data_IF_206916324186
#
_entry.id   IF_206916324186
#
_cell.length_a   1.000
_cell.length_b   1.000
_cell.length_c   1.000
_cell.angle_alpha   90.00
_cell.angle_beta   90.00
_cell.angle_gamma   90.00
#
_symmetry.space_group_name_H-M   'P 1'
#
loop_
_entity.id
_entity.type
_entity.pdbx_description
1 polymer ?
#
# COMPACT_ATOMS: atom_id res chain seq x y z
N UNK A 1 5.07 16.27 -16.34
CA UNK A 1 6.07 17.01 -16.17
C UNK A 1 7.58 16.57 -17.04
N UNK A 2 8.36 17.21 -17.72
CA UNK A 2 8.90 16.59 -18.51
C UNK A 2 10.55 17.28 -17.68
N UNK A 3 10.09 17.03 -16.36
CA UNK A 3 11.57 17.43 -15.35
C UNK A 3 12.35 16.21 -15.36
N UNK A 4 13.76 16.51 -15.32
CA UNK A 4 15.17 15.84 -14.76
C UNK A 4 14.73 15.79 -13.42
N UNK A 5 14.43 14.22 -13.19
CA UNK A 5 14.21 13.69 -11.82
C UNK A 5 15.58 13.19 -11.30
N UNK A 6 16.66 13.53 -11.56
CA UNK A 6 18.08 13.25 -10.79
C UNK A 6 18.28 14.89 -9.97
N UNK A 7 18.41 14.34 -8.69
CA UNK A 7 19.01 15.86 -7.88
C UNK A 7 18.60 15.25 -6.56
N UNK A 8 19.67 16.03 -6.01
CA UNK A 8 18.74 16.28 -3.89
C UNK A 8 18.07 17.27 -3.88
N UNK A 9 16.94 17.09 -3.22
CA UNK A 9 15.94 18.18 -2.66
C UNK A 9 15.54 17.95 -1.43
N UNK A 10 15.06 18.62 -0.23
CA UNK A 10 14.22 18.06 1.02
C UNK A 10 12.78 18.28 0.48
N UNK A 11 12.61 16.90 1.38
CA UNK A 11 11.33 16.63 1.28
C UNK A 11 10.22 17.39 2.19
N UNK A 12 9.10 17.31 1.61
CA UNK A 12 8.03 18.19 2.31
C UNK A 12 6.90 17.38 3.76
N UNK A 13 7.07 18.03 4.05
CA UNK A 13 6.62 16.98 5.59
C UNK A 13 4.67 17.35 5.51
N UNK A 14 3.75 16.76 5.91
CA UNK A 14 2.20 17.36 6.39
C UNK A 14 2.25 17.87 7.79
N UNK A 15 2.94 18.16 7.75
CA UNK A 15 2.97 19.29 9.40
C UNK A 15 2.60 21.04 9.83
N UNK A 16 1.96 21.18 10.44
CA UNK A 16 1.50 22.51 10.57
C UNK A 16 3.06 23.38 11.23
N UNK A 17 2.45 25.00 11.23
CA UNK A 17 3.19 26.21 11.90
C UNK A 17 4.12 25.57 13.29
N UNK A 18 3.24 24.77 14.04
CA UNK A 18 3.91 24.48 15.11
C UNK A 18 4.43 22.88 15.07
N UNK A 19 5.14 22.82 13.92
CA UNK A 19 5.79 21.33 13.44
C UNK A 19 5.08 20.19 14.02
N UNK A 20 3.74 19.95 14.14
CA UNK A 20 2.97 19.12 14.49
C UNK A 20 2.18 18.02 12.86
N UNK A 21 2.00 16.77 13.10
CA UNK A 21 1.19 16.16 12.19
C UNK A 21 0.03 16.54 11.62
N UNK A 22 -0.15 17.05 10.20
CA UNK A 22 -1.72 16.74 10.06
C UNK A 22 -1.97 15.85 9.21
N UNK A 23 -3.02 15.27 10.24
CA UNK A 23 -3.48 13.75 9.39
C UNK A 23 -4.76 13.98 8.86
N UNK A 24 -5.09 13.31 7.96
CA UNK A 24 -6.52 13.16 7.29
C UNK A 24 -7.65 13.54 8.51
N UNK A 25 -7.71 12.62 9.31
CA UNK A 25 -8.54 13.51 10.39
C UNK A 25 -8.45 14.17 11.29
N UNK A 26 -7.61 15.20 11.40
CA UNK A 26 -6.79 16.67 11.52
C UNK A 26 -7.53 17.65 10.68
N UNK A 27 -7.05 17.12 9.08
CA UNK A 27 -7.35 17.93 8.30
C UNK A 27 -9.31 17.77 7.77
N UNK A 28 -9.50 16.73 7.61
CA UNK A 28 -11.08 16.61 7.29
C UNK A 28 -12.26 16.40 8.09
N UNK A 29 -11.87 15.56 8.72
CA UNK A 29 -12.83 15.13 9.98
C UNK A 29 -13.18 16.12 10.70
N UNK A 30 -12.23 16.64 11.79
CA UNK A 30 -12.30 17.52 12.80
C UNK A 30 -13.07 18.77 12.36
N UNK A 31 -12.77 19.11 11.67
CA UNK A 31 -13.82 20.43 11.09
C UNK A 31 -14.93 20.39 11.10
N UNK A 32 -15.51 19.43 10.46
CA UNK A 32 -17.41 18.81 10.06
C UNK A 32 -17.52 17.57 11.18
N UNK A 33 -16.61 17.21 12.44
CA UNK A 33 -16.94 16.24 13.76
C UNK A 33 -18.74 16.37 13.76
N UNK A 34 -18.97 17.82 13.84
CA UNK A 34 -20.25 18.20 14.39
C UNK A 34 -21.05 18.19 13.99
N UNK A 35 -21.32 17.72 12.50
CA UNK A 35 -22.34 17.99 11.53
C UNK A 35 -23.20 16.67 11.65
N UNK A 36 -24.80 17.18 11.50
CA UNK A 36 -25.40 16.20 11.77
C UNK A 36 -25.49 15.39 10.45
N UNK A 37 -25.11 15.42 9.38
CA UNK A 37 -24.97 14.64 8.48
C UNK A 37 -23.38 13.68 8.24
N UNK A 38 -22.48 13.92 8.77
CA UNK A 38 -21.97 13.03 9.33
C UNK A 38 -21.69 12.68 10.42
N UNK A 39 -21.75 10.65 10.20
CA UNK A 39 -21.48 9.95 11.64
C UNK A 39 -19.85 9.07 11.24
N UNK A 40 -19.24 9.23 12.47
CA UNK A 40 -18.26 8.27 12.33
C UNK A 40 -18.53 7.35 13.35
N UNK A 41 -18.20 5.82 12.92
CA UNK A 41 -18.09 4.93 13.82
C UNK A 41 -16.90 4.24 14.21
N UNK A 42 -16.43 4.59 15.14
CA UNK A 42 -15.14 4.21 15.78
C UNK A 42 -14.61 2.61 16.27
N UNK A 43 -13.88 2.28 16.04
CA UNK A 43 -13.51 0.47 16.42
C UNK A 43 -14.39 -0.31 15.38
N UNK A 44 -15.25 0.13 14.46
CA UNK A 44 -16.59 -0.79 13.52
C UNK A 44 -15.26 -1.46 12.34
N UNK A 45 -15.49 -2.73 12.78
CA UNK A 45 -14.53 -3.72 11.67
C UNK A 45 -15.59 -4.32 10.63
N UNK A 46 -15.49 -3.29 9.05
CA UNK A 46 -16.46 -3.88 8.61
C UNK A 46 -15.63 -5.42 8.17
N UNK A 47 -16.67 -6.45 8.05
CA UNK A 47 -17.13 -7.48 7.85
C UNK A 47 -16.80 -8.25 6.16
N UNK A 48 -18.68 -7.56 5.29
CA UNK A 48 -18.26 -8.19 4.17
C UNK A 48 -19.70 -7.08 3.80
N UNK A 49 -19.89 -6.48 2.48
CA UNK A 49 -20.72 -6.09 2.17
C UNK A 49 -22.00 -6.49 0.92
N UNK A 50 -23.23 -7.06 0.99
CA UNK A 50 -24.29 -7.22 1.15
C UNK A 50 -24.66 -6.74 -0.18
N UNK A 51 -25.14 -7.64 -1.45
CA UNK A 51 -25.37 -7.10 -2.59
C UNK A 51 -26.95 -7.54 -2.86
N UNK A 52 -27.29 -6.68 -3.79
CA UNK A 52 -28.68 -7.27 -4.22
C UNK A 52 -28.26 -7.39 -6.09
N UNK A 53 -29.00 -8.26 -6.78
CA UNK A 53 -29.16 -8.31 -7.90
C UNK A 53 -29.31 -7.04 -8.64
N UNK A 54 -29.09 -6.71 -10.09
CA UNK A 54 -29.79 -5.22 -10.62
C UNK A 54 -29.33 -5.91 -11.96
N UNK A 55 -30.46 -5.24 -13.10
CA UNK A 55 -30.06 -5.62 -14.73
C UNK A 55 -28.89 -5.62 -14.47
N UNK A 56 -28.26 -4.42 -14.31
CA UNK A 56 -27.09 -4.48 -14.93
C UNK A 56 -25.82 -4.70 -14.13
N UNK A 57 -25.99 -5.10 -13.07
CA UNK A 57 -24.97 -6.00 -11.97
C UNK A 57 -25.28 -6.00 -10.52
N UNK A 58 -24.28 -5.71 -9.82
CA UNK A 58 -24.93 -5.89 -8.38
C UNK A 58 -24.75 -4.93 -7.57
N UNK A 59 -25.86 -4.64 -6.70
CA UNK A 59 -25.65 -3.21 -5.98
C UNK A 59 -25.68 -3.52 -4.31
N UNK A 60 -24.66 -2.58 -3.84
CA UNK A 60 -24.62 -3.12 -2.49
C UNK A 60 -25.75 -2.65 -1.69
N UNK A 61 -26.47 -2.97 -1.08
CA UNK A 61 -27.29 -2.81 0.00
C UNK A 61 -27.40 -2.40 1.13
N UNK A 62 -25.96 -3.55 2.17
CA UNK A 62 -25.86 -3.33 3.11
C UNK A 62 -24.23 -3.41 3.19
N UNK A 63 -24.16 -2.57 4.49
CA UNK A 63 -22.30 -3.13 4.93
C UNK A 63 -22.88 -3.93 6.02
N UNK A 64 -21.72 -4.82 6.58
CA UNK A 64 -21.95 -5.71 7.95
C UNK A 64 -20.82 -5.46 8.21
N UNK A 65 -20.64 -4.93 9.58
CA UNK A 65 -19.33 -4.63 10.38
C UNK A 65 -19.41 -4.81 11.78
N UNK A 66 -18.90 -5.18 12.81
CA UNK A 66 -18.34 -5.08 14.19
C UNK A 66 -18.10 -3.72 14.89
N UNK A 67 -18.38 -4.08 16.06
CA UNK A 67 -18.01 -2.86 17.20
C UNK A 67 -17.15 -3.94 18.60
N UNK A 68 -16.00 -3.08 18.71
CA UNK A 68 -15.60 -3.56 20.13
C UNK A 68 -15.33 -4.78 19.98
N UNK A 69 -15.44 -6.15 20.60
CA UNK A 69 -15.08 -7.15 21.16
C UNK A 69 -15.71 -7.92 20.07
N UNK A 70 -16.43 -7.68 18.90
CA UNK A 70 -16.59 -7.87 17.26
C UNK A 70 -17.60 -9.11 17.91
N UNK A 71 -17.81 -9.37 18.98
CA UNK A 71 -19.14 -10.07 19.24
C UNK A 71 -20.70 -10.14 18.65
N UNK A 72 -21.09 -9.42 17.72
CA UNK A 72 -22.36 -8.60 17.39
C UNK A 72 -22.20 -8.61 15.97
N UNK A 73 -22.49 -8.86 14.99
CA UNK A 73 -22.61 -8.47 13.28
C UNK A 73 -23.75 -7.54 13.16
N UNK A 74 -23.64 -5.89 13.15
CA UNK A 74 -24.19 -4.76 13.01
C UNK A 74 -24.14 -4.88 11.55
N UNK A 75 -25.00 -4.27 11.15
CA UNK A 75 -25.96 -3.67 9.49
C UNK A 75 -26.15 -2.08 9.56
N UNK A 76 -25.91 -1.87 8.06
CA UNK A 76 -26.54 -0.41 7.91
C UNK A 76 -26.56 -0.51 6.37
N UNK A 77 -27.76 0.15 5.92
CA UNK A 77 -28.25 0.29 4.62
C UNK A 77 -27.12 1.30 3.76
N UNK A 78 -27.27 0.87 2.48
CA UNK A 78 -26.39 1.63 1.75
C UNK A 78 -27.57 2.48 0.59
N UNK A 79 -27.95 4.13 0.91
CA UNK A 79 -28.68 4.64 0.56
C UNK A 79 -28.50 5.03 -0.82
N UNK A 80 -26.98 5.11 -1.39
CA UNK A 80 -26.82 5.38 -2.59
C UNK A 80 -26.00 5.16 -3.23
N UNK A 81 -24.38 5.36 -2.60
CA UNK A 81 -23.31 4.44 -2.74
C UNK A 81 -22.69 3.89 -1.87
N UNK A 82 -21.68 2.69 -2.02
CA UNK A 82 -20.65 2.49 -0.87
C UNK A 82 -19.09 3.10 -1.24
N UNK A 83 -18.44 3.47 -0.77
CA UNK A 83 -17.18 3.86 -1.25
C UNK A 83 -16.26 2.94 0.14
N UNK A 84 -15.27 1.74 -0.56
CA UNK A 84 -14.42 1.28 -0.04
C UNK A 84 -12.90 2.15 0.24
N UNK A 85 -12.47 2.35 1.40
CA UNK A 85 -11.44 3.32 1.61
C UNK A 85 -10.50 2.60 2.73
N UNK A 86 -10.35 1.17 2.71
CA UNK A 86 -9.55 0.26 3.71
C UNK A 86 -7.84 -0.34 3.69
N UNK A 87 -7.63 0.50 2.32
CA UNK A 87 -6.27 0.59 2.11
C UNK A 87 -5.86 -0.67 1.34
N UNK A 88 -4.59 -0.92 0.68
CA UNK A 88 -4.18 -1.93 -0.22
C UNK A 88 -4.47 -3.52 0.09
N UNK A 89 -4.64 -3.42 1.77
CA UNK A 89 -4.30 -4.98 2.39
C UNK A 89 -5.81 -5.57 2.28
N UNK A 90 -7.06 -4.08 3.24
CA UNK A 90 -7.94 -4.72 3.23
C UNK A 90 -8.91 -4.55 2.73
N UNK A 91 -8.77 -3.40 1.48
CA UNK A 91 -9.65 -3.63 0.66
C UNK A 91 -9.94 -4.67 -0.17
N UNK A 92 -8.82 -5.83 -0.84
CA UNK A 92 -9.50 -6.79 -1.65
C UNK A 92 -9.84 -7.41 -0.81
N UNK A 93 -9.03 -7.48 0.81
CA UNK A 93 -9.90 -8.92 1.63
C UNK A 93 -11.47 -8.57 1.45
N UNK A 94 -11.89 -7.38 1.77
CA UNK A 94 -13.22 -7.17 1.92
C UNK A 94 -13.94 -7.03 0.92
N UNK A 95 -13.82 -7.17 -0.77
CA UNK A 95 -14.41 -7.19 -1.85
C UNK A 95 -14.12 -9.07 -2.11
N UNK A 96 -13.16 -9.66 -1.44
CA UNK A 96 -13.67 -11.32 -1.90
C UNK A 96 -14.26 -11.69 -0.34
N UNK A 97 -14.26 -11.40 0.38
CA UNK A 97 -15.17 -11.51 1.73
C UNK A 97 -16.48 -11.39 1.23
N UNK A 98 -16.88 -10.25 0.34
CA UNK A 98 -18.58 -10.05 -0.28
C UNK A 98 -18.59 -11.07 -1.91
N UNK A 99 -17.76 -11.63 -2.14
CA UNK A 99 -17.97 -12.42 -3.18
C UNK A 99 -17.39 -11.47 -4.77
N UNK A 100 -16.37 -10.60 -4.29
CA UNK A 100 -15.92 -10.10 -5.45
C UNK A 100 -14.44 -10.53 -5.71
N UNK A 101 -14.20 -11.19 -6.52
CA UNK A 101 -13.03 -11.72 -6.46
C UNK A 101 -12.55 -12.84 -7.58
N UNK A 102 -11.39 -13.08 -7.45
CA UNK A 102 -11.26 -14.61 -8.56
C UNK A 102 -12.27 -16.05 -7.87
N UNK A 103 -12.74 -16.36 -8.83
CA UNK A 103 -13.64 -17.11 -8.85
C UNK A 103 -13.09 -18.98 -7.92
N UNK A 104 -12.10 -19.00 -8.60
CA UNK A 104 -11.28 -20.18 -7.97
C UNK A 104 -10.81 -19.61 -6.14
N UNK A 105 -10.21 -18.59 -6.33
CA UNK A 105 -10.23 -18.24 -4.30
C UNK A 105 -11.25 -18.07 -3.63
N UNK A 106 -12.52 -17.22 -4.64
CA UNK A 106 -14.11 -17.71 -3.46
C UNK A 106 -14.33 -18.98 -3.56
N UNK A 107 -14.40 -19.68 -4.34
CA UNK A 107 -14.70 -21.34 -4.48
C UNK A 107 -14.08 -22.25 -3.18
N UNK A 108 -12.86 -21.83 -3.38
CA UNK A 108 -11.56 -22.31 -2.33
C UNK A 108 -12.08 -22.47 -0.86
N UNK A 109 -12.48 -21.17 -0.30
CA UNK A 109 -13.06 -20.60 0.64
C UNK A 109 -14.82 -20.97 0.84
N UNK A 110 -15.48 -21.68 0.22
CA UNK A 110 -16.53 -21.75 0.52
C UNK A 110 -17.91 -20.16 0.22
N UNK A 111 -17.11 -19.24 -0.57
CA UNK A 111 -17.89 -17.87 -0.84
C UNK A 111 -18.20 -17.93 -1.85
N UNK A 112 -19.56 -17.62 -1.96
CA UNK A 112 -20.60 -17.32 -3.08
C UNK A 112 -19.92 -16.46 -3.75
N UNK A 113 -19.77 -16.29 -5.81
CA UNK A 113 -19.63 -15.77 -6.32
C UNK A 113 -20.49 -14.91 -6.86
N UNK A 114 -20.65 -13.51 -6.48
CA UNK A 114 -21.52 -12.39 -6.80
C UNK A 114 -20.72 -11.63 -8.22
N UNK A 115 -19.50 -11.08 -8.15
CA UNK A 115 -18.92 -10.70 -9.88
C UNK A 115 -17.25 -11.52 -9.33
N UNK A 116 -16.91 -12.32 -10.74
CA UNK A 116 -15.75 -13.10 -11.03
C UNK A 116 -14.87 -11.38 -11.45
N UNK A 117 -14.06 -10.95 -10.95
CA UNK A 117 -13.27 -10.29 -10.70
C UNK A 117 -11.36 -10.55 -10.35
N UNK A 118 -10.72 -11.84 -11.16
CA UNK A 118 -9.79 -12.30 -10.86
C UNK A 118 -8.50 -11.19 -10.55
N UNK A 119 -9.05 -9.53 -11.14
CA UNK A 119 -8.10 -8.88 -10.63
C UNK A 119 -8.01 -8.15 -9.05
N UNK A 120 -9.15 -8.81 -8.33
CA UNK A 120 -8.54 -8.19 -6.97
C UNK A 120 -7.70 -9.27 -6.33
N UNK A 121 -6.94 -8.44 -5.73
CA UNK A 121 -5.98 -8.98 -4.66
C UNK A 121 -4.62 -9.33 -5.50
N UNK A 122 -4.65 -8.97 -7.11
CA UNK A 122 -3.42 -9.04 -8.02
C UNK A 122 -3.10 -7.80 -7.62
N UNK A 123 -1.30 -8.06 -8.42
CA UNK A 123 -1.26 -6.53 -8.78
C UNK A 123 -0.57 -5.57 -7.65
N UNK A 124 -0.41 -6.24 -6.35
CA UNK A 124 0.29 -5.66 -5.29
C UNK A 124 1.73 -5.61 -5.41
N UNK A 125 2.14 -4.22 -5.46
CA UNK A 125 3.63 -3.73 -5.66
C UNK A 125 3.62 -2.82 -4.09
N UNK A 126 4.89 -3.28 -3.43
CA UNK A 126 5.71 -2.54 -2.35
C UNK A 126 7.17 -1.80 -2.95
N UNK A 127 6.92 -0.72 -3.14
CA UNK A 127 8.47 -0.03 -3.21
C UNK A 127 9.78 -0.84 -2.29
N UNK A 128 10.84 -1.65 -2.72
CA UNK A 128 11.65 -1.64 -2.36
C UNK A 128 12.64 -0.87 -1.21
N UNK A 129 12.77 -1.57 -0.56
CA UNK A 129 13.68 -0.54 0.55
C UNK A 129 15.10 -1.67 1.19
N UNK A 130 16.21 -0.84 0.86
CA UNK A 130 17.31 -1.27 1.56
C UNK A 130 18.17 0.02 2.08
N UNK A 131 18.70 -0.53 3.27
CA UNK A 131 19.66 0.09 4.02
C UNK A 131 18.85 1.61 4.79
N UNK A 132 18.50 1.46 5.81
CA UNK A 132 17.89 1.97 7.24
C UNK A 132 18.68 1.65 8.61
N UNK A 133 19.38 2.69 9.02
CA UNK A 133 19.42 2.58 10.88
C UNK A 133 17.87 2.88 11.18
N UNK A 134 16.74 2.11 10.81
CA UNK A 134 15.55 2.55 11.66
C UNK A 134 15.44 1.02 12.13
N UNK A 135 15.40 1.54 13.68
CA UNK A 135 15.59 0.73 14.36
C UNK A 135 14.23 -0.24 14.43
N UNK A 136 14.65 -1.35 14.25
CA UNK A 136 13.43 -2.56 13.96
C UNK A 136 13.28 -3.41 14.74
N UNK A 137 12.75 -4.41 15.65
CA UNK A 137 13.23 -5.89 16.27
C UNK A 137 14.33 -6.62 15.58
N UNK A 138 14.19 -6.73 14.55
CA UNK A 138 15.20 -7.12 14.10
C UNK A 138 16.64 -6.61 13.30
N UNK A 139 16.44 -5.56 13.56
CA UNK A 139 17.64 -4.36 12.93
C UNK A 139 17.89 -3.29 13.95
N UNK A 140 18.92 -3.57 15.04
CA UNK A 140 19.03 -2.54 16.12
C UNK A 140 19.51 -2.03 15.82
N UNK A 141 19.46 -0.35 16.52
CA UNK A 141 20.90 0.68 15.86
C UNK A 141 21.79 0.48 16.26
N UNK A 142 23.01 1.13 15.57
CA UNK A 142 23.74 0.86 16.01
C UNK A 142 24.38 1.15 17.65
N UNK A 143 25.37 0.81 17.79
CA UNK A 143 25.71 0.95 19.69
C UNK A 143 26.25 2.78 19.48
N UNK A 144 25.68 3.27 20.48
CA UNK A 144 26.35 4.74 20.75
C UNK A 144 27.92 4.52 20.53
N UNK A 145 28.45 5.01 20.18
CA UNK A 145 30.21 4.59 20.36
C UNK A 145 30.86 5.68 20.16
N UNK A 146 30.21 6.91 20.34
CA UNK A 146 30.99 8.37 20.42
C UNK A 146 30.43 9.24 18.77
N UNK A 147 30.33 8.00 17.74
CA UNK A 147 30.21 8.95 16.53
C UNK A 147 28.68 9.08 16.32
N UNK A 148 28.39 10.13 15.34
CA UNK A 148 27.41 9.89 14.65
C UNK A 148 26.82 9.71 13.33
N UNK A 149 25.65 8.67 12.76
CA UNK A 149 25.44 7.76 12.37
C UNK A 149 24.07 8.44 11.15
N UNK A 150 24.80 8.13 9.88
CA UNK A 150 23.57 8.70 8.86
C UNK A 150 23.48 7.63 8.00
N UNK A 151 22.12 7.28 7.26
CA UNK A 151 22.14 6.46 5.93
C UNK A 151 21.49 6.78 4.75
N UNK A 152 21.88 6.31 3.74
CA UNK A 152 21.46 6.22 2.60
C UNK A 152 20.41 5.37 2.38
N UNK A 153 19.03 5.48 2.26
CA UNK A 153 18.10 4.61 1.81
C UNK A 153 18.22 4.57 0.77
N UNK A 154 18.16 2.89 -0.07
CA UNK A 154 18.52 2.36 -1.76
C UNK A 154 17.15 2.11 -1.26
N UNK A 155 16.34 2.77 -2.67
CA UNK A 155 14.51 2.71 -2.34
C UNK A 155 14.59 2.30 -4.30
N UNK A 156 13.91 1.01 -4.22
CA UNK A 156 13.76 1.21 -5.95
C UNK A 156 12.42 1.34 -5.74
N UNK A 157 12.11 2.39 -7.07
CA UNK A 157 10.18 3.11 -6.99
C UNK A 157 9.99 2.09 -7.81
N UNK A 158 10.24 1.89 -8.17
CA UNK A 158 9.27 0.90 -9.97
C UNK A 158 9.80 -0.62 -10.00
N UNK A 159 9.36 -1.57 -8.64
CA UNK A 159 10.15 -2.70 -8.98
C UNK A 159 9.21 -3.07 -9.96
N UNK A 160 10.29 -4.30 -10.38
CA UNK A 160 9.08 -5.42 -11.54
C UNK A 160 8.38 -6.12 -11.41
N UNK A 161 9.04 -6.50 -10.02
CA UNK A 161 8.17 -7.44 -9.10
C UNK A 161 6.58 -6.77 -8.77
N UNK A 162 5.60 -8.19 -8.43
CA UNK A 162 4.12 -8.13 -8.34
C UNK A 162 4.02 -9.25 -7.38
N UNK A 163 3.18 -9.21 -6.15
CA UNK A 163 2.56 -9.57 -5.24
C UNK A 163 1.33 -9.84 -5.40
N UNK A 164 0.91 -10.38 -4.30
CA UNK A 164 -0.86 -10.45 -3.80
C UNK A 164 -1.19 -10.33 -2.62
N UNK A 165 -2.43 -10.12 -2.43
CA UNK A 165 -3.30 -10.12 -1.11
C UNK A 165 -4.50 -10.92 -1.43
N UNK A 166 -4.93 -11.90 -0.90
CA UNK A 166 -5.98 -12.89 -0.60
C UNK A 166 -6.33 -13.22 0.36
N UNK A 167 -7.40 -13.53 0.48
CA UNK A 167 -8.13 -14.09 1.70
C UNK A 167 -7.36 -15.45 2.52
N UNK A 168 -7.41 -15.24 3.99
CA UNK A 168 -6.67 -16.47 4.51
C UNK A 168 -7.73 -17.70 4.84
N UNK A 169 -8.59 -16.83 5.37
CA UNK A 169 -10.16 -17.74 5.36
C UNK A 169 -11.21 -16.86 5.58
N UNK A 170 -12.61 -17.51 5.53
CA UNK A 170 -13.89 -16.44 5.80
C UNK A 170 -14.00 -15.52 6.97
N UNK A 171 -13.35 -15.86 8.04
CA UNK A 171 -13.76 -14.92 8.89
C UNK A 171 -12.82 -13.61 9.04
N UNK A 172 -13.85 -12.51 8.97
CA UNK A 172 -12.97 -11.32 8.52
C UNK A 172 -11.92 -10.44 9.16
N UNK A 173 -11.84 -11.59 10.64
CA UNK A 173 -11.12 -10.99 11.68
C UNK A 173 -9.13 -11.49 11.43
N UNK A 174 -9.29 -12.66 10.49
CA UNK A 174 -7.96 -12.81 10.09
C UNK A 174 -7.54 -12.24 9.24
N UNK A 175 -6.38 -11.63 9.06
CA UNK A 175 -5.15 -10.92 8.55
C UNK A 175 -5.45 -11.48 6.93
N UNK A 176 -5.64 -10.69 6.08
CA UNK A 176 -4.80 -11.93 4.17
C UNK A 176 -4.01 -12.17 4.31
N UNK A 177 -3.82 -13.16 3.63
CA UNK A 177 -2.47 -13.48 3.09
C UNK A 177 -1.60 -12.78 2.13
N UNK A 178 -0.66 -11.90 2.78
CA UNK A 178 0.23 -11.21 1.97
C UNK A 178 1.63 -11.81 1.42
N UNK A 179 1.79 -12.24 -0.02
CA UNK A 179 3.12 -12.49 -0.81
C UNK A 179 3.48 -10.93 -1.41
N UNK A 180 4.80 -10.27 -1.34
CA UNK A 180 4.61 -9.62 -2.17
C UNK A 180 5.99 -9.65 -3.08
N UNK A 181 6.36 -10.56 -2.93
CA UNK A 181 7.40 -11.32 -4.09
C UNK A 181 8.58 -10.38 -4.57
N UNK A 182 9.04 -10.57 -3.38
CA UNK A 182 10.14 -9.72 -3.30
C UNK A 182 10.97 -10.28 -4.32
N UNK A 183 11.81 -9.46 -5.35
CA UNK A 183 12.93 -10.10 -6.14
C UNK A 183 12.62 -11.69 -6.97
N UNK A 184 11.16 -11.46 -7.04
CA UNK A 184 10.47 -12.67 -8.55
C UNK A 184 11.09 -12.15 -9.82
N UNK A 185 11.30 -10.78 -10.00
CA UNK A 185 12.03 -10.19 -11.20
C UNK A 185 13.03 -9.89 -10.71
N UNK A 186 14.32 -10.62 -11.52
CA UNK A 186 15.84 -10.40 -11.88
C UNK A 186 16.34 -8.82 -11.23
N UNK A 187 15.67 -8.49 -12.81
CA UNK A 187 15.89 -6.85 -12.55
C UNK A 187 16.34 -6.13 -11.38
N UNK A 188 14.93 -6.18 -10.47
CA UNK A 188 14.77 -5.82 -9.34
C UNK A 188 15.90 -5.59 -8.67
N UNK A 189 16.20 -6.95 -7.97
CA UNK A 189 17.66 -7.34 -7.30
C UNK A 189 18.57 -6.73 -8.19
N UNK A 190 19.15 -6.67 -9.34
CA UNK A 190 20.39 -6.07 -9.48
C UNK A 190 20.49 -4.83 -10.29
N UNK A 191 19.04 -3.97 -10.26
CA UNK A 191 19.08 -2.47 -9.62
C UNK A 191 19.56 -2.07 -8.41
N UNK A 192 19.18 -3.04 -7.18
CA UNK A 192 19.40 -2.71 -6.21
C UNK A 192 21.19 -2.90 -5.50
N UNK A 193 21.60 -3.88 -6.15
CA UNK A 193 23.47 -4.17 -6.59
C UNK A 193 23.91 -2.73 -6.86
N UNK A 194 23.63 -2.23 -8.11
CA UNK A 194 23.75 -1.06 -8.53
C UNK A 194 24.03 0.34 -7.95
N UNK A 195 22.83 0.18 -7.29
CA UNK A 195 22.78 1.15 -5.81
C UNK A 195 23.51 1.28 -5.05
N UNK A 196 23.95 0.13 -4.29
CA UNK A 196 24.31 0.13 -3.38
C UNK A 196 25.98 0.13 -4.27
N UNK A 197 26.25 -0.28 -4.89
CA UNK A 197 27.81 0.15 -5.55
C UNK A 197 27.72 1.98 -5.64
N UNK A 198 26.86 2.34 -6.22
CA UNK A 198 26.43 3.70 -6.56
C UNK A 198 26.64 4.74 -5.46
N UNK A 199 25.96 4.19 -3.89
CA UNK A 199 25.99 4.53 -2.75
C UNK A 199 27.51 4.41 -2.25
N UNK A 200 28.10 3.54 -2.69
CA UNK A 200 29.60 3.38 -1.79
C UNK A 200 30.35 4.84 -3.05
N UNK A 201 30.07 4.51 -3.83
CA UNK A 201 31.17 5.62 -4.67
C UNK A 201 30.95 6.95 -4.45
N UNK A 202 29.53 7.44 -3.88
CA UNK A 202 29.08 8.38 -3.75
C UNK A 202 29.98 8.83 -2.28
N UNK A 203 29.66 8.15 -1.01
CA UNK A 203 30.67 8.23 0.15
C UNK A 203 31.54 8.31 -0.01
N UNK A 204 32.72 7.66 -1.51
CA UNK A 204 34.22 7.86 -1.48
C UNK A 204 34.59 9.34 -2.15
N UNK A 205 33.53 9.94 -2.61
CA UNK A 205 33.52 11.27 -3.35
C UNK A 205 34.12 12.42 -2.18
N UNK A 206 34.89 13.56 -2.34
CA UNK A 206 35.46 14.46 -1.71
C UNK A 206 34.57 14.89 -0.54
N UNK A 207 33.21 15.48 -1.18
CA UNK A 207 32.20 15.81 -0.21
C UNK A 207 32.04 14.99 1.42
N UNK A 208 32.26 13.66 1.19
CA UNK A 208 32.08 13.03 2.01
C UNK A 208 33.53 12.62 2.99
N UNK A 209 34.30 13.36 2.25
CA UNK A 209 35.50 12.70 3.08
C UNK A 209 35.57 13.79 4.44
N UNK A 210 35.78 12.87 5.75
CA UNK A 210 36.25 13.16 6.70
C UNK A 210 34.85 13.04 7.59
N UNK A 211 33.59 12.83 7.27
CA UNK A 211 31.97 12.76 7.56
C UNK A 211 31.90 11.28 7.55
N UNK A 212 31.86 10.53 6.31
CA UNK A 212 32.07 8.86 6.39
C UNK A 212 33.39 8.26 7.21
N UNK A 213 33.37 7.99 8.02
CA UNK A 213 34.74 7.27 8.52
C UNK A 213 34.46 5.52 8.07
N UNK A 214 33.28 5.08 8.50
CA UNK A 214 32.88 3.79 8.39
C UNK A 214 31.86 3.34 7.70
N UNK A 215 31.40 2.45 6.92
CA UNK A 215 30.71 1.82 6.25
C UNK A 215 30.23 0.41 6.96
N UNK A 216 29.00 0.97 8.06
CA UNK A 216 28.62 -0.34 8.73
C UNK A 216 27.90 -1.24 7.97
N UNK A 217 26.59 -0.92 6.85
CA UNK A 217 25.93 -2.25 6.57
C UNK A 217 25.98 -1.59 4.93
N UNK A 218 26.07 -2.32 4.14
CA UNK A 218 26.89 -4.01 4.24
C UNK A 218 27.97 -4.22 5.01
N UNK A 219 29.16 -3.43 4.66
CA UNK A 219 30.24 -3.52 5.44
C UNK A 219 31.44 -3.58 4.41
N UNK A 220 32.92 -3.28 4.78
CA UNK A 220 33.45 -3.42 3.58
C UNK A 220 33.75 -5.26 3.52
N UNK A 221 33.40 -6.14 4.16
CA UNK A 221 33.80 -7.75 3.55
C UNK A 221 32.91 -8.05 2.18
N UNK A 222 31.60 -7.33 2.26
CA UNK A 222 30.65 -7.76 0.94
C UNK A 222 30.97 -6.65 -0.02
N UNK A 223 31.66 -7.04 -1.10
CA UNK A 223 32.41 -6.55 -2.26
C UNK A 223 32.05 -7.21 -3.48
N UNK A 224 31.94 -8.43 -3.85
CA UNK A 224 31.31 -8.89 -5.06
C UNK A 224 29.32 -8.94 -5.38
N UNK A 225 29.10 -8.74 -6.59
CA UNK A 225 27.39 -8.79 -7.20
C UNK A 225 26.57 -9.80 -6.31
N UNK A 226 27.45 -11.08 -5.98
CA UNK A 226 26.45 -12.15 -5.37
C UNK A 226 26.20 -11.70 -4.27
N UNK A 227 27.79 -11.40 -3.13
CA UNK A 227 27.91 -11.35 -1.83
C UNK A 227 26.62 -10.26 -1.22
N UNK A 228 27.17 -9.20 -2.05
CA UNK A 228 25.48 -7.69 -2.30
C UNK A 228 24.14 -8.26 -2.07
N UNK A 229 23.77 -9.28 -3.05
CA UNK A 229 22.53 -10.06 -3.82
C UNK A 229 22.58 -11.17 -2.04
N UNK A 230 22.93 -11.89 -2.04
CA UNK A 230 22.73 -12.23 -0.66
C UNK A 230 22.49 -11.21 0.43
N UNK A 231 23.18 -10.44 0.60
CA UNK A 231 22.93 -9.21 1.66
C UNK A 231 21.56 -9.03 1.68
N UNK A 232 21.21 -8.40 0.00
CA UNK A 232 20.07 -7.66 -0.34
C UNK A 232 18.82 -8.42 -0.02
N UNK A 233 18.68 -9.87 -0.31
CA UNK A 233 17.93 -10.70 0.06
C UNK A 233 17.78 -11.06 1.58
N UNK A 234 18.31 -10.93 2.50
CA UNK A 234 18.37 -11.02 4.25
C UNK A 234 17.67 -9.54 4.57
N UNK A 235 17.97 -8.34 3.51
CA UNK A 235 17.66 -7.08 4.28
C UNK A 235 16.42 -6.18 3.81
N UNK A 236 16.08 -6.47 2.63
CA UNK A 236 15.15 -6.20 1.53
C UNK A 236 13.58 -6.22 2.85
N UNK A 237 12.92 -4.92 2.67
CA UNK A 237 11.66 -4.40 3.52
C UNK A 237 11.09 -3.66 2.33
N UNK A 238 9.86 -3.25 2.43
CA UNK A 238 9.72 -2.25 1.88
C UNK A 238 9.18 -0.69 2.21
N UNK A 239 9.11 0.18 1.97
CA UNK A 239 8.73 1.12 2.52
C UNK A 239 7.15 1.99 3.02
N UNK A 240 6.68 0.90 3.26
CA UNK A 240 4.87 0.69 3.55
C UNK A 240 4.39 1.58 2.69
N UNK A 241 4.37 1.51 1.36
CA UNK A 241 3.28 2.18 -0.05
C UNK A 241 2.77 0.74 -0.95
N UNK A 242 2.34 0.11 -0.12
CA UNK A 242 1.50 -0.84 -0.85
C UNK A 242 0.46 -0.77 -1.38
N UNK A 243 0.52 -0.73 -2.99
CA UNK A 243 0.01 0.26 -3.79
C UNK A 243 -1.19 -1.21 -4.77
N UNK A 244 -2.32 -1.24 -5.67
CA UNK A 244 -2.29 -1.84 -6.75
C UNK A 244 -3.21 -3.10 -6.68
N UNK A 245 -3.82 -3.61 -5.34
CA UNK A 245 -4.42 -4.55 -4.81
C UNK A 245 -5.71 -4.39 -5.75
N UNK A 246 -6.44 -2.99 -6.03
CA UNK A 246 -7.81 -2.92 -6.86
C UNK A 246 -7.69 -1.97 -7.65
N UNK A 247 -6.48 -2.51 -8.71
CA UNK A 247 -5.76 -1.46 -9.79
C UNK A 247 -6.85 -0.96 -10.47
N UNK A 248 -7.27 0.68 -11.20
CA UNK A 248 -7.80 1.32 -11.89
C UNK A 248 -6.97 0.74 -13.24
N UNK A 249 -7.38 -0.22 -13.94
CA UNK A 249 -7.30 -0.81 -15.36
C UNK A 249 -8.08 -0.85 -16.42
N UNK A 250 -7.71 -0.88 -17.19
CA UNK A 250 -8.78 -2.25 -18.70
C UNK A 250 -9.30 -3.18 -18.11
N UNK A 251 -10.70 -3.82 -17.49
CA UNK A 251 -11.01 -4.73 -16.89
C UNK A 251 -10.70 -5.97 -17.53
N UNK A 252 -9.92 -6.41 -18.93
CA UNK A 252 -9.48 -6.96 -19.79
C UNK A 252 -8.15 -7.36 -19.80
N UNK A 253 -7.18 -5.75 -18.65
CA UNK A 253 -6.24 -6.41 -18.48
C UNK A 253 -5.92 -6.77 -17.12
N UNK A 254 -6.94 -7.15 -16.12
CA UNK A 254 -6.69 -7.42 -14.81
C UNK A 254 -7.21 -6.14 -13.90
N UNK A 255 -7.86 -5.36 -14.53
CA UNK A 255 -8.38 -3.96 -14.03
C UNK A 255 -10.04 -4.25 -12.81
N UNK A 256 -9.64 -3.72 -11.86
CA UNK A 256 -10.78 -4.01 -10.77
C UNK A 256 -11.64 -2.92 -10.50
N UNK A 257 -11.42 -1.42 -10.80
CA UNK A 257 -12.31 -0.37 -10.80
C UNK A 257 -12.09 0.44 -12.20
N UNK A 258 -12.92 1.02 -13.01
CA UNK A 258 -13.08 2.09 -13.82
C UNK A 258 -12.48 2.97 -13.85
N UNK A 259 -12.48 4.08 -14.68
CA UNK A 259 -11.61 5.71 -14.63
C UNK A 259 -12.54 6.46 -13.58
N UNK A 260 -13.46 6.09 -13.45
CA UNK A 260 -14.31 6.63 -12.11
C UNK A 260 -14.56 6.04 -10.77
N UNK A 261 -13.70 5.14 -10.75
CA UNK A 261 -13.45 3.84 -9.52
C UNK A 261 -14.17 3.26 -8.69
N UNK A 262 -15.07 3.19 -10.34
CA UNK A 262 -16.36 2.14 -9.97
C UNK A 262 -15.49 1.10 -10.19
N UNK A 263 -16.10 -0.19 -8.85
CA UNK A 263 -15.98 -1.77 -9.10
C UNK A 263 -16.78 -2.03 -10.31
N UNK A 264 -15.84 -3.09 -11.69
CA UNK A 264 -16.58 -3.68 -12.46
C UNK A 264 -17.21 -4.52 -11.87
N UNK A 265 -18.65 -4.28 -12.75
CA UNK A 265 -19.58 -5.54 -12.66
C UNK A 265 -20.10 -4.90 -10.90
N UNK A 266 -20.74 -4.13 -10.71
CA UNK A 266 -21.14 -3.39 -9.46
C UNK A 266 -21.82 -2.10 -10.44
N UNK A 267 -23.00 -1.97 -9.67
CA UNK A 267 -23.74 -0.38 -9.94
C UNK A 267 -23.44 0.85 -8.78
N UNK A 268 -22.98 0.51 -8.05
CA UNK A 268 -22.68 1.58 -6.65
C UNK A 268 -21.89 1.49 -5.64
N UNK A 269 -21.16 0.56 -5.87
CA UNK A 269 -19.38 0.37 -5.35
C UNK A 269 -18.65 1.08 -6.28
N UNK A 270 -17.72 1.81 -5.46
CA UNK A 270 -16.18 2.63 -5.82
C UNK A 270 -15.50 2.01 -4.16
N UNK A 271 -13.93 2.16 -4.98
CA UNK A 271 -12.66 1.89 -4.32
C UNK A 271 -11.81 3.62 -4.47
N UNK A 272 -11.67 3.93 -3.56
CA UNK A 272 -11.04 4.83 -2.84
C UNK A 272 -10.30 5.06 -1.78
N UNK A 273 -8.73 4.14 -2.68
CA UNK A 273 -7.79 4.23 -1.34
C UNK A 273 -6.37 4.17 -2.37
N UNK A 274 -4.83 3.81 -1.88
CA UNK A 274 -3.96 3.19 -2.58
C UNK A 274 -4.06 1.90 -3.36
N UNK A 275 -4.86 0.69 -3.01
CA UNK A 275 -5.17 -0.32 -3.94
C UNK A 275 -5.64 0.27 -5.92
N UNK A 276 -6.22 1.28 -5.93
CA UNK A 276 -6.29 1.21 -7.27
C UNK A 276 -5.28 1.99 -8.09
N UNK A 277 -3.83 2.18 -6.97
CA UNK A 277 -2.85 2.79 -8.43
C UNK A 277 -2.66 1.56 -8.52
N UNK A 278 -2.18 1.62 -10.35
CA UNK A 278 -1.68 0.69 -10.65
C UNK A 278 -0.55 0.54 -10.77
N UNK A 279 0.22 1.12 -10.90
CA UNK A 279 1.67 1.30 -11.45
C UNK A 279 2.67 2.15 -9.77
N UNK A 280 3.62 1.80 -9.39
CA UNK A 280 4.37 2.65 -8.62
C UNK A 280 4.58 3.99 -9.38
N UNK A 281 4.60 4.44 -7.71
CA UNK A 281 5.21 6.32 -8.27
C UNK A 281 6.46 6.61 -7.72
N UNK A 282 7.06 7.68 -8.05
CA UNK A 282 8.28 7.40 -7.78
C UNK A 282 8.15 9.03 -6.60
N UNK A 283 7.53 8.82 -5.60
CA UNK A 283 6.81 9.71 -4.63
C UNK A 283 6.03 9.06 -2.86
N UNK A 284 6.17 10.11 -2.19
CA UNK A 284 5.38 9.28 -1.36
C UNK A 284 4.17 9.42 -1.70
N UNK A 285 3.26 8.78 -1.54
CA UNK A 285 2.14 8.05 -2.13
C UNK A 285 0.58 9.41 -1.04
N UNK A 286 1.02 9.67 -0.10
CA UNK A 286 -0.04 10.58 0.54
C UNK A 286 -0.44 11.54 -0.15
N UNK A 287 -0.28 12.19 -0.93
CA UNK A 287 -0.38 13.91 -1.55
C UNK A 287 -1.40 13.17 -2.95
N UNK A 288 -0.97 11.93 -3.12
CA UNK A 288 -1.43 11.61 -4.66
C UNK A 288 -3.18 10.86 -3.76
N UNK A 289 -2.84 9.83 -2.97
CA UNK A 289 -4.26 9.58 -2.56
C UNK A 289 -4.89 10.67 -1.84
N UNK A 290 -4.79 11.58 -1.66
CA UNK A 290 -5.46 12.87 -1.47
C UNK A 290 -6.22 13.20 -2.39
N UNK A 291 -5.41 13.28 -3.62
CA UNK A 291 -5.82 13.69 -4.53
C UNK A 291 -7.15 13.06 -5.68
N UNK A 292 -6.75 11.10 -5.29
CA UNK A 292 -8.05 10.41 -5.37
C UNK A 292 -9.17 10.47 -4.90
N UNK A 293 -8.77 11.29 -3.71
CA UNK A 293 -9.92 11.03 -2.60
C UNK A 293 -11.21 12.27 -3.14
N UNK A 294 -10.65 13.49 -3.44
CA UNK A 294 -11.09 14.90 -3.97
C UNK A 294 -11.55 14.27 -5.27
N UNK A 295 -11.09 13.43 -6.22
CA UNK A 295 -11.55 13.76 -7.22
C UNK A 295 -12.79 13.10 -7.41
N UNK A 296 -13.14 12.01 -6.36
CA UNK A 296 -14.73 11.41 -6.05
C UNK A 296 -15.58 12.26 -5.73
N UNK A 297 -15.34 13.29 -5.49
CA UNK A 297 -16.57 14.63 -4.75
C UNK A 297 -16.61 15.13 -6.53
N UNK A 298 -16.23 15.00 -7.35
CA UNK A 298 -16.56 15.70 -8.85
C UNK A 298 -16.92 14.89 -9.80
N UNK A 299 -17.45 13.58 -9.47
CA UNK A 299 -17.92 12.87 -10.51
C UNK A 299 -19.28 11.82 -9.66
#
# INVERSE_FOLDING_TARGET
SSGNNIGVWPSSNAIDLASSRVSSATAYYTPVKDQANVTVITGAHVTRLIFTAEHDGAAVNRVEYTVGNRDQILSVFVGKEAILSAGSYQTPQILELSGIGSRQVLESQDINVVVDLPGVGENLRGIMLVSQFVPTPVRPAPKPNGNGHFSFPLILTHPFSRGSVHLASKDPTNPPLVDLSLFDHSADIEILVNAVKFARRLCGTEAFKGVVVEEITPGPNVQSDDEIKEYLRNVVDITHHPLGTAAMLPRDQGGVVDSTLKVYGTTNLRVVDASIIPLQIAAHPQATIYAIAEKVRYN
#
